data_IF_147670628000
#
_entry.id   IF_147670628000
#
_cell.length_a   1.000
_cell.length_b   1.000
_cell.length_c   1.000
_cell.angle_alpha   90.00
_cell.angle_beta   90.00
_cell.angle_gamma   90.00
#
_symmetry.space_group_name_H-M   'P 1'
#
loop_
_entity.id
_entity.type
_entity.pdbx_description
1 polymer ?
#
# COMPACT_ATOMS: atom_id res chain seq x y z
N UNK A 1 -6.85 -11.05 -26.56
CA UNK A 1 -5.28 -11.10 -25.94
C UNK A 1 -5.28 -12.42 -26.15
N UNK A 2 -4.49 -13.41 -26.27
CA UNK A 2 -4.29 -14.81 -26.35
C UNK A 2 -3.57 -15.42 -25.30
N UNK A 3 -2.73 -14.69 -24.65
CA UNK A 3 -1.73 -14.70 -23.38
C UNK A 3 -2.40 -15.83 -22.12
N UNK A 4 -3.80 -15.24 -22.03
CA UNK A 4 -4.54 -15.48 -20.59
C UNK A 4 -4.96 -17.13 -21.10
N UNK A 5 -4.77 -17.78 -21.96
CA UNK A 5 -4.69 -19.20 -22.17
C UNK A 5 -3.11 -20.06 -22.12
N UNK A 6 -2.37 -19.19 -21.87
CA UNK A 6 -1.34 -19.72 -22.03
C UNK A 6 -0.57 -19.64 -20.52
N UNK A 7 -1.10 -18.76 -19.83
CA UNK A 7 -0.51 -18.33 -18.17
C UNK A 7 -0.86 -19.38 -16.94
N UNK A 8 -0.07 -19.58 -16.66
CA UNK A 8 -0.33 -20.48 -15.13
C UNK A 8 -1.37 -20.42 -14.38
N UNK A 9 -2.40 -20.84 -13.96
CA UNK A 9 -3.34 -20.49 -13.24
C UNK A 9 -3.25 -19.40 -11.99
N UNK A 10 -1.83 -19.93 -11.05
CA UNK A 10 -1.54 -19.43 -9.83
C UNK A 10 -1.52 -17.90 -9.85
N UNK A 11 -0.60 -17.30 -11.18
CA UNK A 11 -0.26 -16.43 -11.90
C UNK A 11 -2.00 -15.09 -12.22
N UNK A 12 -2.57 -15.79 -12.84
CA UNK A 12 -3.46 -15.12 -13.43
C UNK A 12 -4.65 -14.07 -12.40
N UNK A 13 -4.67 -14.83 -11.52
CA UNK A 13 -5.16 -13.52 -10.40
C UNK A 13 -4.45 -12.38 -9.69
N UNK A 14 -3.41 -12.64 -9.41
CA UNK A 14 -2.29 -11.47 -9.28
C UNK A 14 -2.16 -10.49 -10.96
N UNK A 15 -1.97 -11.05 -11.58
CA UNK A 15 -1.82 -10.42 -13.33
C UNK A 15 -3.34 -9.59 -13.27
N UNK A 16 -4.41 -9.95 -12.92
CA UNK A 16 -5.54 -9.05 -12.93
C UNK A 16 -6.01 -8.05 -11.87
N UNK A 17 -5.47 -8.58 -10.75
CA UNK A 17 -4.99 -7.67 -9.83
C UNK A 17 -3.85 -5.95 -10.28
N UNK A 18 -2.73 -6.70 -10.35
CA UNK A 18 -2.15 -5.41 -11.14
C UNK A 18 -2.36 -4.70 -12.26
N UNK A 19 -3.88 -5.72 -12.71
CA UNK A 19 -3.95 -4.85 -14.15
C UNK A 19 -5.65 -3.67 -13.70
N UNK A 20 -6.27 -4.37 -12.76
CA UNK A 20 -6.64 -3.66 -11.68
C UNK A 20 -6.49 -2.16 -10.86
N UNK A 21 -5.23 -2.33 -10.47
CA UNK A 21 -4.73 -1.29 -10.23
C UNK A 21 -4.20 -0.17 -10.54
N UNK A 22 -3.49 -0.63 -12.12
CA UNK A 22 -3.32 0.56 -12.87
C UNK A 22 -4.50 1.17 -13.14
N UNK A 23 -5.96 1.25 -12.87
CA UNK A 23 -7.21 2.09 -13.43
C UNK A 23 -6.64 3.09 -12.22
N UNK A 24 -6.20 2.95 -10.96
CA UNK A 24 -6.08 4.31 -9.96
C UNK A 24 -5.16 5.28 -11.04
N UNK A 25 -4.27 5.08 -11.87
CA UNK A 25 -3.71 6.08 -12.68
C UNK A 25 -4.46 6.26 -14.01
N UNK A 26 -5.86 5.26 -14.67
CA UNK A 26 -6.27 6.10 -15.46
C UNK A 26 -6.29 7.20 -15.62
N UNK A 27 -6.65 8.11 -15.28
CA UNK A 27 -6.53 9.89 -15.67
C UNK A 27 -5.62 10.07 -16.37
N UNK A 28 -4.16 9.85 -16.14
CA UNK A 28 -3.12 9.94 -16.20
C UNK A 28 -2.56 9.30 -17.87
N UNK A 29 -2.80 7.80 -17.66
CA UNK A 29 -3.06 6.90 -18.85
C UNK A 29 -3.54 7.64 -20.14
N UNK A 30 -5.11 7.94 -19.95
CA UNK A 30 -5.73 8.59 -20.77
C UNK A 30 -5.17 9.56 -22.02
N UNK A 31 -4.11 10.57 -20.96
CA UNK A 31 -3.30 12.03 -21.36
C UNK A 31 -2.36 11.30 -22.19
N UNK A 32 -1.93 10.42 -22.17
CA UNK A 32 -0.72 9.50 -22.80
C UNK A 32 -0.70 9.49 -24.22
N UNK A 33 -0.05 9.42 -25.19
CA UNK A 33 -0.23 9.51 -26.39
C UNK A 33 -0.16 7.71 -26.80
N UNK A 34 0.18 6.77 -26.23
CA UNK A 34 0.24 5.81 -26.23
C UNK A 34 -0.66 4.59 -25.31
N UNK A 35 -1.68 4.76 -24.84
CA UNK A 35 -2.58 4.52 -23.20
C UNK A 35 -2.39 2.94 -22.98
N UNK A 36 -2.10 2.32 -24.11
CA UNK A 36 -1.52 0.71 -24.21
C UNK A 36 -0.38 0.76 -23.40
N UNK A 37 0.24 1.13 -24.00
CA UNK A 37 1.82 1.22 -23.75
C UNK A 37 2.24 1.62 -22.18
N UNK A 38 1.57 2.86 -21.69
CA UNK A 38 1.09 3.34 -20.37
C UNK A 38 0.66 2.46 -19.31
N UNK A 39 -0.15 1.69 -19.77
CA UNK A 39 -0.60 1.23 -18.79
C UNK A 39 0.16 -0.38 -18.31
N UNK A 40 0.83 -0.60 -19.40
CA UNK A 40 1.88 -1.49 -19.17
C UNK A 40 3.07 -1.42 -18.24
N UNK A 41 3.63 0.15 -18.99
CA UNK A 41 4.80 0.72 -17.66
C UNK A 41 4.43 0.75 -16.33
N UNK A 42 2.72 1.28 -16.00
CA UNK A 42 2.36 1.73 -14.77
C UNK A 42 2.49 0.21 -14.03
N UNK A 43 1.91 -0.87 -14.91
CA UNK A 43 1.70 -2.56 -14.35
C UNK A 43 2.90 -2.82 -13.95
N UNK A 44 4.22 -2.55 -14.71
CA UNK A 44 5.83 -3.11 -14.31
C UNK A 44 6.24 -2.08 -13.42
N UNK A 45 5.66 -1.02 -13.25
CA UNK A 45 6.33 -0.09 -11.79
C UNK A 45 5.47 -0.32 -10.32
N UNK A 46 4.41 -0.49 -10.43
CA UNK A 46 3.73 -1.83 -9.40
C UNK A 46 3.99 -3.13 -8.76
N UNK A 47 4.29 -3.59 -9.77
CA UNK A 47 5.16 -5.01 -9.76
C UNK A 47 7.00 -4.78 -9.18
N UNK A 48 7.80 -3.78 -9.32
CA UNK A 48 8.86 -3.58 -8.85
C UNK A 48 8.61 -3.27 -8.05
N UNK A 49 8.07 -2.60 -7.74
CA UNK A 49 7.71 -1.70 -6.26
C UNK A 49 7.13 -2.58 -4.74
N UNK A 50 6.33 -3.61 -5.50
CA UNK A 50 6.46 -4.61 -4.34
C UNK A 50 7.56 -5.48 -4.25
N UNK A 51 8.25 -6.26 -5.26
CA UNK A 51 9.59 -7.01 -5.92
C UNK A 51 10.28 -6.17 -3.96
N UNK A 52 10.50 -5.04 -4.35
CA UNK A 52 11.09 -4.22 -3.14
C UNK A 52 10.67 -4.07 -2.09
N UNK A 53 9.61 -3.66 -1.90
CA UNK A 53 8.86 -4.01 -0.61
C UNK A 53 8.97 -5.43 0.04
N UNK A 54 9.12 -6.44 -1.09
CA UNK A 54 9.42 -8.01 -0.71
C UNK A 54 11.04 -7.85 -0.10
N UNK A 55 11.86 -7.45 -1.02
CA UNK A 55 13.58 -7.51 -0.99
C UNK A 55 13.35 -6.96 1.13
N UNK A 56 13.13 -5.68 0.82
CA UNK A 56 13.62 -4.77 2.00
C UNK A 56 13.05 -5.82 3.54
N UNK A 57 12.00 -6.25 3.36
CA UNK A 57 10.86 -7.35 4.54
C UNK A 57 11.73 -8.44 5.19
N UNK A 58 12.58 -9.00 3.13
CA UNK A 58 13.58 -10.14 3.47
C UNK A 58 14.55 -9.32 4.32
N UNK A 59 15.64 -8.72 3.35
CA UNK A 59 16.83 -8.19 4.40
C UNK A 59 16.80 -7.70 5.20
N UNK A 60 15.39 -7.16 5.97
CA UNK A 60 15.35 -6.74 7.34
C UNK A 60 14.24 -7.25 7.94
N UNK A 61 14.38 -8.55 8.85
CA UNK A 61 12.85 -9.16 8.95
C UNK A 61 12.58 -8.37 10.60
N UNK A 62 13.25 -7.64 10.99
CA UNK A 62 13.12 -6.78 12.66
C UNK A 62 12.91 -5.61 12.68
N UNK A 63 12.33 -4.41 11.55
CA UNK A 63 11.87 -3.47 11.85
C UNK A 63 10.12 -3.39 11.82
N UNK A 64 9.71 -4.60 12.32
CA UNK A 64 8.17 -4.94 12.82
C UNK A 64 8.15 -5.26 14.71
N UNK A 65 9.52 -5.39 15.07
CA UNK A 65 8.96 -5.29 16.71
C UNK A 65 9.22 -4.14 17.35
N UNK A 66 9.07 -3.25 17.05
CA UNK A 66 9.39 -1.46 17.73
C UNK A 66 8.55 -0.46 17.57
N UNK A 67 7.16 -0.75 17.57
CA UNK A 67 6.27 -0.13 18.51
C UNK A 67 5.41 -0.76 19.14
N UNK A 68 5.98 -1.44 20.44
CA UNK A 68 5.31 -1.63 21.52
C UNK A 68 5.09 0.13 22.01
N UNK A 69 3.99 0.20 22.34
CA UNK A 69 2.83 1.53 23.62
C UNK A 69 3.88 0.94 24.19
N UNK A 70 5.00 1.64 25.24
CA UNK A 70 4.85 1.75 26.25
C UNK A 70 4.08 2.20 27.14
N UNK A 71 3.50 1.26 28.40
CA UNK A 71 1.85 1.74 29.30
C UNK A 71 2.63 2.47 29.92
N UNK A 72 2.00 3.97 29.73
CA UNK A 72 2.75 4.78 30.96
C UNK A 72 1.37 5.35 31.39
N UNK A 73 0.57 4.25 31.76
CA UNK A 73 -0.17 4.93 33.28
C UNK A 73 -1.18 5.70 33.44
N UNK A 74 -2.27 5.54 33.61
CA UNK A 74 -3.66 6.49 34.34
C UNK A 74 -2.88 7.45 35.16
N UNK A 75 -3.18 8.39 35.16
CA UNK A 75 -3.29 9.65 36.24
C UNK A 75 -4.58 10.23 36.32
N UNK A 76 -5.21 10.47 37.50
CA UNK A 76 -7.11 10.25 37.48
C UNK A 76 -6.34 11.91 37.46
N UNK A 77 -8.14 12.29 36.67
CA UNK A 77 -8.76 13.25 36.50
C UNK A 77 -8.67 14.79 37.92
N UNK A 78 -7.39 15.90 37.81
CA UNK A 78 -8.02 16.37 38.75
C UNK A 78 -9.10 17.33 38.86
N UNK A 79 -10.32 17.61 39.72
CA UNK A 79 -11.53 18.17 39.52
C UNK A 79 -10.71 19.69 39.87
N UNK A 80 -10.98 21.04 38.79
CA UNK A 80 -10.59 22.06 39.39
C UNK A 80 -12.27 22.66 40.14
N UNK A 81 -12.24 22.90 41.81
CA UNK A 81 -12.88 23.55 42.36
C UNK A 81 -12.76 25.29 41.76
N UNK A 82 -13.82 25.56 41.05
CA UNK A 82 -13.66 26.90 40.40
C UNK A 82 -14.36 27.53 42.29
N UNK A 83 -14.04 28.21 43.01
CA UNK A 83 -13.93 29.26 43.87
C UNK A 83 -14.47 30.49 42.94
N UNK A 84 -16.06 30.53 43.19
CA UNK A 84 -17.00 31.97 43.19
C UNK A 84 -16.79 32.60 44.10
N UNK A 85 -15.50 33.79 43.92
CA UNK A 85 -15.37 34.89 45.02
C UNK A 85 -16.83 35.91 45.48
N UNK A 86 -16.71 36.43 46.21
CA UNK A 86 -17.95 36.83 46.95
C UNK A 86 -18.62 38.27 45.99
#
# INVERSE_FOLDING_TARGET
MKWRKVLHPTLKPHLEHQIKETFKHRKVIRRASDPMNAQLWVAIANLTKEINEIKLNLRMPTYKTIVVPSNSKAVPKKKVIRKKGR
#
